data_IF_775638060878
#
_entry.id   IF_775638060878
#
_cell.length_a   1.000
_cell.length_b   1.000
_cell.length_c   1.000
_cell.angle_alpha   90.00
_cell.angle_beta   90.00
_cell.angle_gamma   90.00
#
_symmetry.space_group_name_H-M   'P 1'
#
loop_
_entity.id
_entity.type
_entity.pdbx_description
1 polymer ?
#
# COMPACT_ATOMS: atom_id res chain seq x y z
N UNK A 1 8.02 -3.54 -2.26
CA UNK A 1 7.94 -5.73 -2.80
C UNK A 1 6.52 -6.32 -2.85
N UNK A 2 6.50 -7.36 -3.95
CA UNK A 2 5.49 -8.16 -4.24
C UNK A 2 5.46 -9.19 -3.49
N UNK A 3 4.39 -9.96 -2.84
CA UNK A 3 4.47 -11.26 -2.30
C UNK A 3 2.90 -11.39 -2.45
N UNK A 4 2.90 -12.87 -3.01
CA UNK A 4 1.75 -13.43 -3.86
C UNK A 4 1.30 -14.64 -3.20
N UNK A 5 -0.33 -15.35 -3.10
CA UNK A 5 -0.22 -16.57 -2.76
C UNK A 5 -0.62 -16.81 -1.07
N UNK A 6 -0.12 -15.62 -0.46
CA UNK A 6 -0.57 -15.81 1.12
C UNK A 6 -1.49 -14.68 1.92
N UNK A 7 -2.08 -15.10 2.87
CA UNK A 7 -2.94 -14.29 4.01
C UNK A 7 -2.29 -13.17 4.03
N UNK A 8 -3.11 -12.00 4.34
CA UNK A 8 -2.29 -10.37 4.99
C UNK A 8 -1.07 -10.34 6.05
N UNK A 9 -1.93 -11.14 6.94
CA UNK A 9 -0.76 -10.88 7.91
C UNK A 9 0.73 -11.68 7.41
N UNK A 10 0.67 -13.16 6.82
CA UNK A 10 1.87 -13.91 6.27
C UNK A 10 2.44 -12.68 5.39
N UNK A 11 1.94 -12.20 4.56
CA UNK A 11 2.30 -10.98 3.18
C UNK A 11 2.93 -9.94 3.90
N UNK A 12 2.60 -9.36 5.16
CA UNK A 12 3.32 -8.36 5.82
C UNK A 12 4.60 -8.80 6.59
N UNK A 13 4.52 -10.37 7.48
CA UNK A 13 5.60 -10.86 7.85
C UNK A 13 6.42 -11.61 7.22
N UNK A 14 6.19 -11.74 6.04
CA UNK A 14 6.98 -12.02 4.50
C UNK A 14 8.00 -11.25 4.11
N UNK A 15 7.40 -9.73 4.00
CA UNK A 15 7.76 -8.63 3.20
C UNK A 15 8.81 -8.05 4.23
N UNK A 16 8.04 -7.71 5.88
CA UNK A 16 8.90 -6.37 6.61
C UNK A 16 10.29 -6.86 7.14
N UNK A 17 10.96 -8.06 7.35
CA UNK A 17 12.24 -8.49 7.42
C UNK A 17 13.25 -7.97 6.17
N UNK A 18 12.17 -8.20 4.82
CA UNK A 18 13.15 -7.89 3.53
C UNK A 18 13.41 -6.20 3.31
N UNK A 19 12.14 -5.72 3.50
CA UNK A 19 12.02 -4.13 3.33
C UNK A 19 13.29 -3.44 4.38
N UNK A 20 12.77 -4.01 5.82
CA UNK A 20 14.01 -3.60 7.04
C UNK A 20 15.60 -3.17 6.45
N UNK A 21 15.89 -4.63 5.46
CA UNK A 21 17.37 -4.89 5.39
C UNK A 21 17.60 -3.70 4.82
N UNK A 22 17.00 -3.27 3.93
CA UNK A 22 17.06 -1.74 2.91
C UNK A 22 17.19 -0.69 3.61
N UNK A 23 16.88 -0.32 4.91
CA UNK A 23 16.79 0.19 5.88
C UNK A 23 17.94 0.20 6.46
N UNK A 24 18.53 -1.12 6.38
CA UNK A 24 19.67 -1.15 7.12
C UNK A 24 21.09 -1.09 6.51
N UNK A 25 21.10 -0.55 5.43
CA UNK A 25 22.52 -0.48 4.39
C UNK A 25 22.39 -1.87 3.18
N UNK A 26 20.98 -2.11 3.27
CA UNK A 26 20.96 -3.00 2.02
C UNK A 26 20.77 -2.24 0.79
N UNK A 27 21.12 -1.21 0.41
CA UNK A 27 21.14 -0.57 -0.75
C UNK A 27 22.86 -0.28 -1.34
N UNK A 28 22.83 0.67 -2.22
CA UNK A 28 24.25 0.73 -3.03
C UNK A 28 24.73 0.98 -2.16
N UNK A 29 24.61 2.46 -1.32
CA UNK A 29 25.46 3.40 -1.05
C UNK A 29 26.13 2.73 0.58
N UNK A 30 25.50 2.13 0.94
CA UNK A 30 25.15 1.25 1.97
C UNK A 30 24.81 1.78 3.42
N UNK A 31 23.88 2.26 2.79
CA UNK A 31 23.16 3.61 4.02
C UNK A 31 22.29 3.32 5.12
N UNK A 32 22.24 3.49 6.26
CA UNK A 32 21.42 3.18 7.54
C UNK A 32 20.61 4.39 7.04
N UNK A 33 19.23 3.95 7.06
CA UNK A 33 18.15 5.03 6.82
C UNK A 33 17.26 4.96 8.05
N UNK A 34 16.48 5.93 8.43
CA UNK A 34 15.58 6.10 9.77
C UNK A 34 14.77 5.25 9.28
N UNK A 35 13.69 4.13 9.90
CA UNK A 35 12.69 3.65 9.58
C UNK A 35 11.67 4.78 9.84
N UNK A 36 10.60 4.86 9.35
CA UNK A 36 9.21 5.36 9.43
C UNK A 36 8.47 4.91 9.20
N UNK A 37 7.05 5.58 9.52
CA UNK A 37 5.63 5.08 10.13
C UNK A 37 4.83 5.69 8.99
N UNK A 38 3.80 4.99 8.47
CA UNK A 38 3.06 3.43 8.57
C UNK A 38 3.69 2.51 7.61
N UNK A 39 3.48 1.72 7.51
CA UNK A 39 3.70 0.76 6.62
C UNK A 39 2.26 0.65 6.18
N UNK A 40 2.62 0.38 4.12
CA UNK A 40 1.61 0.51 3.86
C UNK A 40 1.38 -0.78 2.61
N UNK A 41 0.10 -1.39 2.37
CA UNK A 41 -0.08 -2.74 1.82
C UNK A 41 -0.75 -2.57 0.96
N UNK A 42 -0.73 -1.88 -0.80
CA UNK A 42 -1.43 -2.73 -1.58
C UNK A 42 -2.12 -4.01 -1.59
N UNK A 43 -3.32 -4.43 -1.56
CA UNK A 43 -3.99 -5.73 -1.74
C UNK A 43 -4.91 -5.58 -3.23
N UNK A 44 -4.48 -6.95 -3.93
CA UNK A 44 -5.18 -7.20 -5.02
C UNK A 44 -6.05 -8.20 -4.99
N UNK A 45 -6.62 -8.21 -5.72
CA UNK A 45 -7.76 -10.08 -5.53
C UNK A 45 -7.55 -10.05 -7.30
N UNK A 46 -6.60 -11.14 -7.70
CA UNK A 46 -6.95 -11.75 -8.91
C UNK A 46 -7.52 -12.43 -9.25
N UNK A 47 -8.71 -12.27 -9.80
CA UNK A 47 -9.69 -13.64 -10.33
C UNK A 47 -9.21 -14.03 -11.55
N UNK A 48 -9.08 -15.54 -11.70
CA UNK A 48 -9.07 -16.47 -13.24
C UNK A 48 -9.20 -17.32 -13.34
N UNK A 49 -10.67 -17.32 -14.61
CA UNK A 49 -11.26 -18.45 -14.59
C UNK A 49 -10.55 -19.44 -14.59
N UNK A 50 -9.52 -19.92 -14.67
CA UNK A 50 -9.30 -21.24 -14.95
C UNK A 50 -8.49 -21.95 -13.13
N UNK A 51 -7.96 -20.90 -12.60
CA UNK A 51 -6.78 -20.98 -11.94
C UNK A 51 -7.29 -20.13 -10.54
N UNK A 52 -8.57 -20.23 -10.36
CA UNK A 52 -9.37 -19.59 -9.65
C UNK A 52 -8.81 -17.84 -8.29
N UNK A 53 -8.81 -17.70 -7.37
CA UNK A 53 -8.53 -16.14 -7.22
C UNK A 53 -6.64 -16.74 -6.48
N UNK A 54 -5.93 -15.24 -7.00
CA UNK A 54 -5.02 -14.89 -6.28
C UNK A 54 -4.92 -13.64 -5.77
N UNK A 55 -4.60 -13.87 -3.68
CA UNK A 55 -3.95 -12.90 -3.36
C UNK A 55 -2.85 -12.11 -4.07
N UNK A 56 -2.51 -11.01 -4.15
CA UNK A 56 -1.31 -10.39 -4.45
C UNK A 56 -1.31 -9.20 -3.44
N UNK A 57 -0.04 -8.75 -2.96
CA UNK A 57 0.17 -7.84 -2.01
C UNK A 57 1.65 -6.89 -2.72
N UNK A 58 1.42 -5.32 -2.61
CA UNK A 58 2.23 -4.79 -2.77
C UNK A 58 2.91 -4.12 -1.00
N UNK A 59 3.38 -4.53 -0.32
CA UNK A 59 4.01 -3.97 0.67
C UNK A 59 5.18 -2.75 0.66
N UNK A 60 4.61 -1.23 0.92
CA UNK A 60 5.75 -0.23 1.01
C UNK A 60 6.04 0.22 2.28
N UNK A 61 6.99 1.09 2.39
CA UNK A 61 7.78 1.20 3.57
C UNK A 61 8.18 2.89 3.02
N UNK A 62 7.35 4.21 3.80
CA UNK A 62 7.77 4.96 3.34
C UNK A 62 9.29 5.51 3.85
N UNK A 63 9.88 6.21 2.87
CA UNK A 63 11.03 6.97 2.89
C UNK A 63 11.22 7.87 3.43
N UNK A 64 12.09 8.56 4.49
CA UNK A 64 12.44 9.96 5.19
C UNK A 64 12.64 10.74 4.15
N UNK A 65 12.00 12.06 4.51
CA UNK A 65 11.94 13.19 3.20
C UNK A 65 13.65 13.60 2.92
N UNK A 66 14.43 13.24 3.19
CA UNK A 66 15.37 13.62 2.74
C UNK A 66 16.22 12.59 1.64
N UNK A 67 15.57 11.42 1.56
CA UNK A 67 15.82 10.91 -0.04
C UNK A 67 14.78 10.53 -0.85
N UNK A 68 14.20 11.74 -1.01
CA UNK A 68 12.84 11.64 -2.10
C UNK A 68 13.65 11.88 -3.05
N UNK A 69 14.71 12.98 -2.92
CA UNK A 69 15.16 13.60 -3.98
C UNK A 69 15.72 12.44 -5.16
N UNK A 70 16.93 11.58 -4.33
CA UNK A 70 17.84 10.15 -4.43
C UNK A 70 17.69 9.52 -3.42
N UNK A 71 16.90 8.36 -3.77
CA UNK A 71 16.64 7.41 -3.11
C UNK A 71 17.85 6.80 -3.43
N UNK A 72 18.64 5.73 -2.18
CA UNK A 72 19.47 4.77 -2.37
C UNK A 72 18.50 3.42 -3.41
N UNK A 73 19.61 3.15 -4.12
CA UNK A 73 19.33 1.73 -4.78
C UNK A 73 19.10 0.65 -4.13
N UNK A 74 18.04 -0.11 -4.40
CA UNK A 74 18.14 -1.67 -2.88
C UNK A 74 18.89 -2.50 -4.06
N UNK A 75 19.38 -3.40 -3.11
CA UNK A 75 19.99 -4.36 -3.51
C UNK A 75 19.52 -6.14 -3.63
N UNK A 76 18.39 -6.05 -2.62
CA UNK A 76 17.48 -6.87 -2.29
C UNK A 76 16.84 -7.42 -4.00
N UNK A 77 17.20 -8.49 -4.26
CA UNK A 77 15.66 -8.65 -5.26
C UNK A 77 14.98 -8.82 -4.98
N UNK A 78 13.84 -7.88 -5.79
CA UNK A 78 12.17 -7.95 -5.52
C UNK A 78 11.53 -6.59 -4.64
N UNK A 79 12.90 -5.89 -4.12
CA UNK A 79 12.63 -4.36 -3.51
C UNK A 79 12.53 -3.56 -4.35
N UNK A 80 12.29 -2.42 -4.71
CA UNK A 80 11.64 -1.45 -5.69
C UNK A 80 11.25 -0.15 -4.88
N UNK A 81 11.95 0.96 -5.59
CA UNK A 81 11.28 2.47 -5.23
C UNK A 81 9.93 2.40 -5.84
N UNK A 82 9.02 3.06 -5.12
CA UNK A 82 7.75 3.45 -5.89
C UNK A 82 7.51 4.71 -5.45
N UNK A 83 7.31 5.85 -6.91
CA UNK A 83 7.27 6.98 -6.55
C UNK A 83 5.51 7.14 -6.59
N UNK A 84 5.18 7.19 -5.33
CA UNK A 84 3.38 7.58 -5.37
C UNK A 84 3.00 8.90 -6.35
N UNK A 85 2.04 8.60 -7.08
CA UNK A 85 1.38 9.63 -8.30
C UNK A 85 0.92 10.55 -7.08
N UNK A 86 1.07 11.57 -7.21
CA UNK A 86 0.48 13.08 -6.33
C UNK A 86 -1.57 12.95 -6.62
N UNK A 87 -1.77 12.34 -5.78
CA UNK A 87 -3.24 11.92 -5.68
C UNK A 87 -4.78 12.57 -4.56
N UNK A 88 -5.49 12.49 -4.26
CA UNK A 88 -6.47 12.47 -3.46
C UNK A 88 -6.54 11.50 -2.64
N UNK A 89 -6.67 10.90 -1.95
CA UNK A 89 -7.18 9.53 -1.06
C UNK A 89 -8.22 9.59 -0.05
N UNK A 90 -9.16 8.91 0.02
CA UNK A 90 -10.12 8.42 1.16
C UNK A 90 -9.80 7.84 1.61
N UNK A 91 -9.23 8.28 2.90
CA UNK A 91 -9.27 7.32 4.19
C UNK A 91 -10.27 7.11 5.26
N UNK A 92 -10.02 5.77 5.46
CA UNK A 92 -11.16 5.12 6.76
C UNK A 92 -10.06 4.84 8.17
N UNK A 93 -10.16 5.09 9.21
CA UNK A 93 -9.44 4.97 10.44
C UNK A 93 -10.62 3.70 10.61
N UNK A 94 -9.62 2.62 11.70
CA UNK A 94 -10.79 1.96 12.19
C UNK A 94 -9.52 1.35 13.55
N UNK A 95 -10.65 0.99 14.78
CA UNK A 95 -10.04 0.68 15.88
C UNK A 95 -9.45 -0.67 15.62
N UNK A 96 -8.02 -1.12 16.44
CA UNK A 96 -7.69 -2.66 17.11
C UNK A 96 -7.02 -3.14 15.32
N UNK A 97 -5.87 -4.54 15.45
CA UNK A 97 -5.17 -4.61 14.56
C UNK A 97 -5.99 -4.81 13.37
N UNK A 98 -4.85 -4.93 12.17
CA UNK A 98 -5.20 -5.18 10.54
C UNK A 98 -5.40 -6.42 10.51
N UNK A 99 -6.22 -7.01 10.86
CA UNK A 99 -6.32 -8.45 10.14
C UNK A 99 -7.29 -8.74 9.15
N UNK A 100 -6.75 -9.70 7.86
CA UNK A 100 -7.16 -9.62 6.46
C UNK A 100 -9.07 -9.17 6.53
N UNK A 101 -9.58 -9.75 7.24
CA UNK A 101 -11.06 -9.90 7.33
C UNK A 101 -11.50 -8.50 7.90
N UNK A 102 -10.63 -7.32 8.54
CA UNK A 102 -10.99 -6.38 8.76
C UNK A 102 -10.78 -5.05 8.28
N UNK A 103 -9.58 -5.60 7.49
CA UNK A 103 -9.49 -4.69 6.26
C UNK A 103 -10.31 -4.77 5.26
N UNK A 104 -10.59 -6.54 4.92
CA UNK A 104 -11.79 -6.37 3.59
C UNK A 104 -13.44 -5.69 3.81
N UNK A 105 -13.19 -6.03 5.36
CA UNK A 105 -14.63 -5.76 5.98
C UNK A 105 -14.96 -3.68 6.21
N UNK A 106 -13.80 -3.18 6.71
CA UNK A 106 -13.34 -1.63 6.75
C UNK A 106 -13.67 -0.91 5.21
N UNK A 107 -12.84 -1.99 4.53
CA UNK A 107 -13.17 -1.55 2.94
C UNK A 107 -14.62 -1.47 2.24
N UNK A 108 -15.02 -2.25 2.50
CA UNK A 108 -16.56 -2.29 2.12
C UNK A 108 -17.44 -1.20 2.68
N UNK A 109 -17.08 -0.59 4.20
CA UNK A 109 -17.91 0.12 4.35
C UNK A 109 -17.25 1.43 3.91
N UNK A 110 -16.00 1.56 3.72
CA UNK A 110 -15.74 3.07 2.92
C UNK A 110 -16.13 2.98 1.91
N UNK A 111 -16.67 2.40 1.09
CA UNK A 111 -16.88 1.69 -0.54
C UNK A 111 -18.67 2.13 -0.49
N UNK A 112 -19.06 1.78 0.45
CA UNK A 112 -20.31 2.01 0.88
C UNK A 112 -20.54 3.70 0.97
N UNK A 113 -19.76 3.97 2.09
CA UNK A 113 -19.72 5.56 1.98
C UNK A 113 -19.85 6.39 1.02
N UNK A 114 -18.36 6.12 -0.10
CA UNK A 114 -18.15 6.76 -0.74
C UNK A 114 -19.35 6.84 -2.08
N UNK A 115 -19.90 5.59 -2.09
CA UNK A 115 -20.84 5.56 -3.26
C UNK A 115 -22.04 6.04 -2.67
N UNK A 116 -22.55 6.11 -1.18
CA UNK A 116 -23.31 7.08 -0.91
C UNK A 116 -23.62 8.70 -1.03
N UNK A 117 -22.24 9.11 -0.74
CA UNK A 117 -21.83 10.42 -0.78
C UNK A 117 -21.72 10.72 -2.20
N UNK A 118 -21.96 9.60 -3.58
CA UNK A 118 -21.53 9.81 -4.99
C UNK A 118 -20.13 10.30 -5.14
N UNK A 119 -19.02 9.98 -4.42
CA UNK A 119 -17.91 10.39 -4.77
C UNK A 119 -17.36 9.06 -6.06
N UNK A 120 -16.52 9.41 -6.93
CA UNK A 120 -15.81 8.12 -7.99
C UNK A 120 -14.03 8.30 -7.00
N UNK A 121 -14.09 7.32 -7.53
CA UNK A 121 -12.94 6.27 -6.98
C UNK A 121 -12.40 5.55 -7.89
N UNK A 122 -11.16 4.96 -7.98
CA UNK A 122 -10.49 4.06 -8.57
C UNK A 122 -10.68 2.77 -7.93
N UNK A 123 -11.77 1.80 -8.61
CA UNK A 123 -11.79 0.50 -8.10
C UNK A 123 -10.91 -0.13 -8.00
N UNK A 124 -10.06 -0.59 -8.67
CA UNK A 124 -8.64 -1.50 -9.13
C UNK A 124 -7.91 -2.18 -8.05
N UNK A 125 -7.18 -1.11 -6.94
CA UNK A 125 -6.68 -1.47 -5.96
C UNK A 125 -7.41 -0.63 -4.79
N UNK A 126 -6.84 -1.90 -3.52
CA UNK A 126 -7.35 -1.52 -2.02
C UNK A 126 -5.83 -1.48 -1.49
N UNK A 127 -5.79 -0.39 -1.05
CA UNK A 127 -4.72 0.34 -0.17
C UNK A 127 -4.90 0.13 1.21
N UNK A 128 -4.38 -0.71 1.66
CA UNK A 128 -4.24 -0.85 3.66
C UNK A 128 -3.32 -0.47 3.79
N UNK A 129 -3.38 0.05 5.14
CA UNK A 129 -2.16 0.82 6.06
C UNK A 129 -1.96 0.45 7.46
N UNK A 130 -0.60 0.17 7.76
CA UNK A 130 -0.96 -0.39 9.44
C UNK A 130 0.86 -0.35 9.57
N UNK A 131 0.77 -0.24 11.06
CA UNK A 131 2.15 -0.10 11.61
C UNK A 131 2.38 -1.52 12.39
N UNK A 132 3.58 -1.55 12.35
CA UNK A 132 4.50 -2.80 12.53
C UNK A 132 4.59 -2.95 14.29
N UNK A 133 4.92 -1.48 14.54
CA UNK A 133 5.03 -1.70 16.21
C UNK A 133 4.09 -0.31 16.42
N UNK A 134 3.51 -0.46 18.27
CA UNK A 134 2.95 0.24 18.83
C UNK A 134 2.43 2.18 18.47
N UNK A 135 1.28 1.70 18.35
CA UNK A 135 0.35 3.56 18.19
C UNK A 135 0.12 3.85 16.62
N UNK A 136 -0.15 3.46 15.79
CA UNK A 136 -1.23 3.77 14.50
C UNK A 136 -1.96 2.92 14.07
N UNK A 137 -3.36 4.18 13.97
CA UNK A 137 -4.57 3.55 13.56
C UNK A 137 -4.40 3.00 12.04
N UNK A 138 -4.44 1.85 11.91
CA UNK A 138 -4.85 1.02 10.61
C UNK A 138 -5.67 1.82 9.66
N UNK A 139 -5.12 2.21 8.50
CA UNK A 139 -5.96 3.21 7.50
C UNK A 139 -5.94 2.18 6.25
N UNK A 140 -7.55 2.88 5.33
CA UNK A 140 -7.59 1.88 4.69
C UNK A 140 -7.80 3.43 3.32
N UNK A 141 -6.91 3.08 2.71
CA UNK A 141 -6.78 4.36 1.45
C UNK A 141 -7.06 4.13 0.17
N UNK A 142 -7.98 4.90 -0.29
CA UNK A 142 -8.52 4.45 -1.69
C UNK A 142 -8.31 6.04 -2.50
N UNK A 143 -7.75 5.54 -3.83
CA UNK A 143 -7.09 7.06 -4.48
C UNK A 143 -8.87 7.56 -5.75
N UNK A 144 -9.10 8.95 -5.24
CA UNK A 144 -10.07 9.78 -5.54
C UNK A 144 -9.65 9.62 -7.19
N UNK A 145 -10.48 9.04 -8.08
CA UNK A 145 -10.55 9.06 -9.80
C UNK A 145 -10.33 10.62 -10.18
N UNK A 146 -9.48 11.46 -10.63
CA UNK A 146 -9.57 12.82 -11.14
C UNK A 146 -10.13 12.24 -12.49
N UNK A 147 -11.26 12.80 -12.32
CA UNK A 147 -11.83 12.96 -14.37
C UNK A 147 -10.90 14.12 -14.85
N UNK A 148 -10.11 13.45 -16.27
CA UNK A 148 -9.41 13.74 -17.02
C UNK A 148 -10.64 14.43 -17.68
N UNK A 149 -11.07 15.91 -17.38
CA UNK A 149 -11.79 16.36 -18.49
C UNK A 149 -10.81 16.82 -19.75
N UNK A 150 -11.23 15.92 -20.90
CA UNK A 150 -10.89 15.76 -22.01
C UNK A 150 -11.40 17.01 -22.71
N UNK A 151 -11.00 18.24 -22.55
CA UNK A 151 -11.13 19.25 -23.41
C UNK A 151 -10.77 18.81 -24.56
N UNK A 152 -11.75 18.44 -25.38
CA UNK A 152 -11.69 18.48 -27.29
C UNK A 152 -12.30 19.68 -27.53
N UNK A 153 -11.44 20.62 -27.59
CA UNK A 153 -11.35 22.16 -28.57
C UNK A 153 -10.95 21.87 -29.96
N UNK A 154 -12.17 22.35 -30.37
CA UNK A 154 -12.32 23.09 -32.00
C UNK A 154 -12.68 22.30 -32.96
#
# INVERSE_FOLDING_TARGET
MNVSGLHYQQAIKTATPVLSKYFWGANKEGLRLKETVPLVVNYRLDVHPHTGQRRNFTIFWFLPYIYHAQPPEPTEPGVFIFRNPSGTMFVRMFLHRAHEWRVVKESRELIAALNHAGHEYEASDLPACGAASCCAVPSLVWQKCHSVRQQHGS
#
